data_IF_726211672985
#
_entry.id   IF_726211672985
#
_cell.length_a   1.000
_cell.length_b   1.000
_cell.length_c   1.000
_cell.angle_alpha   90.00
_cell.angle_beta   90.00
_cell.angle_gamma   90.00
#
_symmetry.space_group_name_H-M   'P 1'
#
loop_
_entity.id
_entity.type
_entity.pdbx_description
1 polymer ?
#
# COMPACT_ATOMS: atom_id res chain seq x y z
N UNK A 1 4.54 -9.48 -13.96
CA UNK A 1 4.15 -8.43 -13.26
C UNK A 1 4.20 -8.70 -11.60
N UNK A 2 4.86 -8.11 -10.57
CA UNK A 2 4.36 -7.93 -9.23
C UNK A 2 4.33 -6.49 -9.20
N UNK A 3 2.83 -6.28 -7.77
CA UNK A 3 2.57 -5.25 -7.70
C UNK A 3 2.71 -5.43 -5.78
N UNK A 4 2.66 -3.89 -5.59
CA UNK A 4 2.26 -3.41 -4.36
C UNK A 4 0.97 -2.89 -3.76
N UNK A 5 0.42 -3.59 -3.39
CA UNK A 5 -0.99 -2.48 -2.50
C UNK A 5 -0.60 -1.43 -2.00
N UNK A 6 -1.34 -0.90 -2.54
CA UNK A 6 -1.16 0.97 -1.38
C UNK A 6 -2.67 0.26 -0.38
N UNK A 7 -3.14 1.22 0.34
CA UNK A 7 -3.56 0.92 1.76
C UNK A 7 -5.11 1.05 0.81
N UNK A 8 -5.55 1.91 0.20
CA UNK A 8 -6.72 1.75 -0.75
C UNK A 8 -7.34 0.42 -1.02
N UNK A 9 -6.29 -0.58 -1.62
CA UNK A 9 -6.34 -1.68 -2.42
C UNK A 9 -7.11 -2.67 -1.55
N UNK A 10 -5.60 -3.04 -0.26
CA UNK A 10 -5.87 -3.54 0.85
C UNK A 10 -7.47 -3.40 1.45
N UNK A 11 -7.32 -2.22 1.63
CA UNK A 11 -8.93 -2.54 2.65
C UNK A 11 -10.29 -2.28 2.03
N UNK A 12 -10.51 -2.28 0.75
CA UNK A 12 -11.48 -2.71 0.10
C UNK A 12 -11.96 -3.80 0.23
N UNK A 13 -10.87 -5.00 0.62
CA UNK A 13 -11.20 -6.71 0.66
C UNK A 13 -12.25 -6.67 2.06
N UNK A 14 -11.78 -5.32 3.13
CA UNK A 14 -12.93 -5.29 4.56
C UNK A 14 -14.37 -4.52 4.49
N UNK A 15 -14.34 -3.98 2.97
CA UNK A 15 -15.97 -3.16 2.76
C UNK A 15 -17.01 -4.57 2.48
N UNK A 16 -18.10 -4.43 3.30
CA UNK A 16 -19.37 -4.82 2.91
C UNK A 16 -19.94 -5.44 1.46
N UNK A 17 -19.14 -4.18 0.76
CA UNK A 17 -19.51 -4.69 -0.75
C UNK A 17 -18.44 -3.96 -1.85
N UNK A 18 -17.36 -5.02 -1.70
CA UNK A 18 -15.95 -4.83 -2.15
C UNK A 18 -16.32 -4.38 -3.61
N UNK A 19 -15.15 -3.92 -4.42
CA UNK A 19 -15.53 -3.55 -5.86
C UNK A 19 -14.84 -5.17 -6.33
N UNK A 20 -15.93 -5.39 -7.56
CA UNK A 20 -15.85 -6.34 -8.43
C UNK A 20 -14.46 -6.83 -9.07
N UNK A 21 -13.99 -5.48 -9.93
CA UNK A 21 -12.79 -5.49 -10.47
C UNK A 21 -11.70 -5.36 -9.56
N UNK A 22 -11.93 -5.12 -8.60
CA UNK A 22 -10.71 -4.73 -6.93
C UNK A 22 -10.43 -6.61 -6.82
N UNK A 23 -11.82 -7.20 -6.28
CA UNK A 23 -11.36 -8.57 -6.22
C UNK A 23 -10.72 -9.32 -6.81
N UNK A 24 -11.20 -9.30 -8.14
CA UNK A 24 -10.67 -9.69 -9.87
C UNK A 24 -9.10 -10.06 -9.99
N UNK A 25 -8.54 -8.69 -9.53
CA UNK A 25 -7.44 -8.17 -9.44
C UNK A 25 -6.69 -8.65 -8.75
N UNK A 26 -7.16 -8.88 -7.13
CA UNK A 26 -6.30 -9.34 -6.00
C UNK A 26 -6.79 -10.94 -6.24
N UNK A 27 -7.72 -11.67 -7.14
CA UNK A 27 -7.25 -13.20 -7.15
C UNK A 27 -6.53 -13.73 -7.99
N UNK A 28 -5.90 -12.87 -9.28
CA UNK A 28 -5.56 -13.07 -10.52
C UNK A 28 -3.51 -12.38 -10.70
N UNK A 29 -3.78 -11.58 -9.69
CA UNK A 29 -2.41 -10.96 -9.57
C UNK A 29 -1.62 -11.55 -8.98
N UNK A 30 -0.24 -11.20 -9.06
CA UNK A 30 0.84 -11.45 -7.60
C UNK A 30 0.67 -10.12 -7.24
N UNK A 31 0.95 -10.18 -5.84
CA UNK A 31 1.28 -9.09 -5.08
C UNK A 31 1.60 -9.63 -3.78
N UNK A 32 2.55 -8.13 -3.42
CA UNK A 32 2.66 -8.14 -1.61
C UNK A 32 2.07 -6.95 -1.34
N UNK A 33 2.30 -7.10 0.29
CA UNK A 33 1.85 -6.04 0.82
C UNK A 33 2.49 -5.23 1.95
N UNK A 34 3.25 -4.18 1.27
CA UNK A 34 4.85 -3.16 2.32
C UNK A 34 4.38 -3.11 3.72
N UNK A 35 5.56 -3.30 4.43
CA UNK A 35 5.30 -2.48 5.93
C UNK A 35 4.93 -1.75 6.20
N UNK A 36 5.16 -0.36 5.14
CA UNK A 36 4.84 0.96 5.85
C UNK A 36 3.29 0.64 5.74
N UNK A 37 2.54 0.36 4.50
CA UNK A 37 1.00 -0.06 4.42
C UNK A 37 0.56 -0.72 5.84
N UNK A 38 0.92 -1.29 6.81
CA UNK A 38 0.57 -2.45 7.64
C UNK A 38 0.65 -1.14 8.79
N UNK A 39 1.64 -0.50 8.82
CA UNK A 39 1.74 0.94 9.55
C UNK A 39 0.89 1.95 9.76
N UNK A 40 0.51 1.87 8.41
CA UNK A 40 -0.58 3.39 7.86
C UNK A 40 -2.10 2.51 8.20
N UNK A 41 -2.16 1.57 8.15
CA UNK A 41 -3.60 0.78 9.26
C UNK A 41 -3.44 0.50 10.42
N UNK A 42 -2.60 0.26 11.36
CA UNK A 42 -2.49 0.37 12.12
C UNK A 42 -2.66 1.90 12.95
N UNK A 43 -1.85 2.69 12.41
CA UNK A 43 -2.14 4.31 12.56
C UNK A 43 -3.14 4.98 12.79
N UNK A 44 -4.53 4.56 11.23
CA UNK A 44 -5.62 4.86 11.13
C UNK A 44 -6.61 3.98 12.02
N UNK A 45 -6.51 2.38 12.65
CA UNK A 45 -7.07 2.31 13.78
C UNK A 45 -6.80 3.39 15.56
N UNK A 46 -5.71 3.45 15.41
CA UNK A 46 -5.68 4.05 16.98
C UNK A 46 -5.81 5.73 16.75
N UNK A 47 -5.86 6.15 15.80
CA UNK A 47 -6.83 7.19 15.20
C UNK A 47 -8.16 7.69 15.78
N UNK A 48 -9.14 5.94 14.94
CA UNK A 48 -9.98 5.93 15.14
C UNK A 48 -11.30 7.00 15.80
N UNK A 49 -12.02 7.39 16.09
CA UNK A 49 -13.65 7.83 16.96
C UNK A 49 -13.84 6.57 17.15
N UNK A 50 -13.72 5.94 17.97
CA UNK A 50 -14.58 5.01 19.22
C UNK A 50 -13.65 3.53 19.47
N UNK A 51 -13.89 3.13 20.34
CA UNK A 51 -13.47 1.19 20.46
C UNK A 51 -13.42 0.64 19.41
N UNK A 52 -15.37 0.21 19.25
CA UNK A 52 -15.45 -0.36 18.68
C UNK A 52 -14.54 -0.81 17.01
N UNK A 53 -14.85 0.41 16.30
CA UNK A 53 -14.13 0.92 15.30
C UNK A 53 -12.43 0.30 14.81
N UNK A 54 -11.63 0.85 16.49
CA UNK A 54 -10.26 0.34 16.48
C UNK A 54 -10.75 -1.10 16.66
N UNK A 55 -10.91 -2.22 17.48
CA UNK A 55 -10.76 -3.00 17.91
C UNK A 55 -11.86 -3.76 16.36
N UNK A 56 -12.39 -3.23 15.47
CA UNK A 56 -12.52 -4.09 13.82
C UNK A 56 -11.05 -3.94 13.38
N UNK A 57 -10.60 -2.58 12.81
CA UNK A 57 -9.77 -2.43 12.10
C UNK A 57 -8.74 -3.90 12.61
N UNK A 58 -8.43 -3.30 14.04
CA UNK A 58 -7.85 -4.49 14.61
C UNK A 58 -7.62 -6.18 13.93
N UNK A 59 -8.57 -6.01 14.66
CA UNK A 59 -9.16 -8.13 14.14
C UNK A 59 -8.77 -8.12 12.93
N UNK A 60 -9.57 -7.71 11.94
CA UNK A 60 -9.36 -7.33 10.73
C UNK A 60 -7.37 -7.86 10.15
N UNK A 61 -6.67 -6.51 10.93
CA UNK A 61 -5.36 -6.85 10.56
C UNK A 61 -4.55 -7.96 10.97
N UNK A 62 -5.02 -8.41 12.24
CA UNK A 62 -4.49 -9.71 13.16
C UNK A 62 -4.76 -10.59 12.19
N UNK A 63 -5.96 -10.91 11.51
CA UNK A 63 -6.76 -11.90 10.98
C UNK A 63 -5.31 -12.26 9.58
N UNK A 64 -5.36 -11.28 9.16
CA UNK A 64 -4.61 -10.54 7.47
C UNK A 64 -3.20 -11.36 7.89
N UNK A 65 -2.84 -10.90 8.93
CA UNK A 65 -0.84 -10.89 9.45
C UNK A 65 -0.97 -12.36 9.60
N UNK A 66 -2.12 -13.13 10.47
CA UNK A 66 -1.38 -14.66 10.54
C UNK A 66 -1.91 -15.28 9.04
N UNK A 67 -2.78 -15.27 8.35
CA UNK A 67 -2.97 -15.89 6.98
C UNK A 67 -2.32 -15.41 6.09
N UNK A 68 -1.40 -14.63 5.93
CA UNK A 68 -0.74 -14.02 4.76
C UNK A 68 0.59 -13.16 5.19
N UNK A 69 1.36 -13.82 6.16
CA UNK A 69 3.04 -13.21 6.62
C UNK A 69 3.50 -13.30 5.31
N UNK A 70 3.83 -14.54 4.59
CA UNK A 70 4.59 -14.40 3.07
C UNK A 70 4.31 -13.45 2.45
N UNK A 71 3.30 -12.87 2.04
CA UNK A 71 2.82 -11.72 1.19
C UNK A 71 3.23 -10.12 1.64
N UNK A 72 3.66 -10.07 2.98
CA UNK A 72 4.03 -8.55 4.25
C UNK A 72 5.42 -8.59 3.16
N UNK A 73 5.90 -7.72 2.43
CA UNK A 73 7.20 -7.12 2.14
C UNK A 73 8.06 -6.31 2.98
N UNK A 74 8.92 -6.70 3.55
CA UNK A 74 9.71 -6.03 4.15
C UNK A 74 10.89 -4.45 3.61
N UNK A 75 10.52 -3.53 4.33
CA UNK A 75 11.41 -2.19 4.66
C UNK A 75 12.97 -2.16 4.82
N UNK A 76 13.75 -2.29 4.17
CA UNK A 76 15.20 -3.08 4.19
C UNK A 76 15.90 -1.59 4.16
N UNK A 77 16.88 -1.60 4.59
CA UNK A 77 18.19 -1.04 4.85
C UNK A 77 18.64 -0.11 3.10
N UNK A 78 18.55 -1.35 2.19
CA UNK A 78 18.71 -0.42 0.70
C UNK A 78 17.27 0.51 0.55
N UNK A 79 16.36 0.38 1.06
CA UNK A 79 15.29 0.69 0.47
C UNK A 79 15.08 2.36 1.12
N UNK A 80 15.53 1.88 2.31
CA UNK A 80 15.80 3.81 3.31
C UNK A 80 16.73 4.28 2.53
N UNK A 81 18.12 3.76 1.95
CA UNK A 81 19.17 4.68 1.10
C UNK A 81 17.97 5.00 -0.09
N UNK A 82 17.51 4.00 -1.15
CA UNK A 82 16.90 5.07 -1.95
C UNK A 82 15.65 5.79 -2.06
N UNK A 83 14.73 6.07 -0.36
CA UNK A 83 13.88 6.66 0.12
C UNK A 83 14.06 7.84 0.04
N UNK A 84 15.79 7.98 1.10
CA UNK A 84 16.83 9.66 1.34
C UNK A 84 16.56 9.75 0.26
N UNK A 85 17.67 9.48 -1.19
CA UNK A 85 17.58 9.79 -2.42
C UNK A 85 16.31 10.57 -3.45
N UNK A 86 15.22 9.55 -3.32
CA UNK A 86 13.76 9.94 -3.63
C UNK A 86 13.30 10.88 -2.97
N UNK A 87 13.71 11.56 -2.12
CA UNK A 87 12.88 12.59 -0.90
C UNK A 87 13.85 14.29 -1.96
N UNK A 88 14.47 14.13 -2.24
CA UNK A 88 15.24 15.12 -3.08
C UNK A 88 15.24 15.31 -4.50
N UNK A 89 14.57 14.23 -4.97
CA UNK A 89 14.28 14.30 -6.43
C UNK A 89 14.01 15.23 -7.08
N UNK A 90 13.58 15.97 -8.30
CA UNK A 90 13.17 17.37 -8.71
C UNK A 90 11.38 16.88 -8.75
N UNK A 91 11.26 15.59 -9.01
CA UNK A 91 9.47 15.13 -8.92
C UNK A 91 9.00 15.42 -8.22
N UNK A 92 9.74 15.09 -6.74
CA UNK A 92 9.16 15.11 -5.42
C UNK A 92 9.05 16.99 -4.87
N UNK A 93 10.11 17.27 -5.06
CA UNK A 93 10.42 18.56 -4.76
C UNK A 93 9.35 19.55 -5.45
N UNK A 94 8.76 19.32 -7.20
CA UNK A 94 7.67 20.04 -7.63
C UNK A 94 6.19 19.60 -6.83
N UNK A 95 6.23 17.86 -6.65
CA UNK A 95 4.98 17.80 -6.29
C UNK A 95 5.15 17.14 -4.99
N UNK A 96 5.50 17.61 -4.18
CA UNK A 96 5.53 16.58 -2.42
C UNK A 96 4.67 15.44 -2.05
N UNK A 97 4.93 14.52 -1.52
CA UNK A 97 4.31 13.29 -1.63
C UNK A 97 3.77 13.03 -0.19
N UNK A 98 3.23 12.68 0.43
CA UNK A 98 2.71 12.17 1.91
C UNK A 98 4.01 11.19 2.12
N UNK A 99 4.00 11.16 3.88
CA UNK A 99 5.25 10.27 4.44
C UNK A 99 5.19 8.92 3.65
N UNK A 100 3.81 8.40 3.84
CA UNK A 100 3.01 7.09 3.33
C UNK A 100 3.79 6.35 1.82
N UNK A 101 3.27 7.68 1.19
CA UNK A 101 3.19 7.05 -0.41
C UNK A 101 4.62 7.48 -1.01
N UNK A 102 5.62 8.01 -0.27
CA UNK A 102 6.92 8.10 -0.39
C UNK A 102 7.72 7.06 0.14
N UNK A 103 7.40 6.13 1.07
CA UNK A 103 7.83 4.80 1.54
C UNK A 103 7.42 3.70 0.65
N UNK A 104 6.09 3.08 0.07
CA UNK A 104 5.73 2.85 -0.85
C UNK A 104 6.44 3.32 -2.09
N UNK A 105 6.64 4.20 -2.69
CA UNK A 105 7.37 4.18 -4.01
C UNK A 105 8.89 4.28 -4.00
N UNK A 106 9.67 4.69 -2.51
CA UNK A 106 10.64 3.91 -2.37
C UNK A 106 10.77 2.39 -3.09
N UNK A 107 9.56 1.78 -2.53
CA UNK A 107 10.30 0.30 -2.17
C UNK A 107 9.41 -0.32 -3.69
N UNK A 108 8.69 -0.12 -4.23
CA UNK A 108 8.49 -0.36 -5.41
C UNK A 108 9.52 0.15 -6.51
N UNK A 109 10.47 0.82 -6.02
CA UNK A 109 11.71 1.34 -7.14
C UNK A 109 12.39 0.47 -6.97
N UNK A 110 12.73 -0.15 -5.50
CA UNK A 110 14.16 -0.87 -4.40
C UNK A 110 13.64 -2.43 -5.79
N UNK A 111 12.54 -2.71 -5.81
CA UNK A 111 12.20 -4.11 -6.01
C UNK A 111 11.76 -4.21 -7.71
N UNK A 112 11.34 -3.10 -8.62
CA UNK A 112 10.79 -2.88 -9.49
C UNK A 112 9.60 -3.63 -9.42
N UNK A 113 8.83 -2.79 -8.81
CA UNK A 113 7.28 -3.65 -8.62
C UNK A 113 6.70 -2.26 -9.14
N UNK A 114 5.26 -2.76 -9.62
CA UNK A 114 4.59 -1.78 -9.71
C UNK A 114 3.41 -1.50 -8.56
N UNK A 115 3.05 -0.21 -8.18
CA UNK A 115 2.53 0.17 -7.14
C UNK A 115 0.30 -0.02 -7.68
N UNK A 116 -0.12 -0.62 -6.81
CA UNK A 116 -1.60 -0.98 -7.15
C UNK A 116 -2.34 -0.14 -6.39
N UNK A 117 -3.02 0.54 -6.86
CA UNK A 117 -3.83 1.93 -5.95
C UNK A 117 -4.82 3.21 -7.04
N UNK A 118 -5.42 3.26 -6.28
CA UNK A 118 -6.42 4.20 -6.60
C UNK A 118 -6.23 5.54 -7.13
N UNK A 119 -5.26 6.35 -6.17
CA UNK A 119 -4.42 7.18 -6.54
C UNK A 119 -3.13 7.31 -7.20
N UNK A 120 -3.24 7.41 -8.42
CA UNK A 120 -2.05 6.64 -9.23
C UNK A 120 -1.25 8.24 -9.56
N UNK A 121 -1.75 9.35 -9.49
CA UNK A 121 -1.20 10.46 -9.56
C UNK A 121 -0.11 11.16 -8.03
N UNK A 122 -0.45 10.04 -7.01
CA UNK A 122 0.19 10.51 -5.29
C UNK A 122 1.83 9.65 -5.69
N UNK A 123 2.38 8.88 -6.63
CA UNK A 123 3.50 8.15 -7.00
C UNK A 123 4.50 9.14 -7.94
N UNK A 124 5.42 9.29 -7.66
CA UNK A 124 6.37 9.80 -8.54
C UNK A 124 7.57 9.17 -9.25
N UNK A 125 7.79 7.53 -8.93
CA UNK A 125 8.87 7.33 -9.47
C UNK A 125 8.07 5.78 -10.16
N UNK A 126 7.74 5.00 -8.61
CA UNK A 126 6.88 4.09 -9.37
C UNK A 126 5.61 3.76 -10.41
N UNK A 127 6.11 2.81 -11.14
CA UNK A 127 4.69 2.60 -12.39
C UNK A 127 3.59 2.17 -11.23
N UNK A 128 2.54 2.49 -11.75
CA UNK A 128 1.13 2.62 -10.97
C UNK A 128 0.20 1.54 -11.82
N UNK A 129 -1.03 1.16 -11.21
CA UNK A 129 -2.14 0.49 -11.81
C UNK A 129 -2.92 0.22 -10.80
N UNK A 130 -4.28 1.19 -11.25
CA UNK A 130 -5.53 1.08 -10.36
C UNK A 130 -6.66 -0.07 -11.04
N UNK A 131 -6.86 -0.86 -10.15
CA UNK A 131 -7.16 -1.54 -10.40
C UNK A 131 -9.00 -1.38 -10.47
N UNK A 132 -9.70 -0.60 -10.17
CA UNK A 132 -10.83 -0.15 -10.18
C UNK A 132 -11.23 0.20 -11.35
N UNK A 133 -10.17 0.48 -12.54
CA UNK A 133 -10.43 0.49 -13.79
C UNK A 133 -10.31 -0.84 -14.79
N UNK A 134 -11.26 -0.48 -15.88
CA UNK A 134 -11.28 -1.78 -16.82
C UNK A 134 -9.93 -1.91 -17.22
N UNK A 135 -8.90 -2.69 -17.64
CA UNK A 135 -7.80 -2.96 -18.61
C UNK A 135 -8.56 -3.04 -20.04
#
# INVERSE_FOLDING_TARGET
MIYLLDNNVLSEIWKPRPEALVLAFLNEAEWFVPVPVIAEVQEGAEAAAGAARRIEINSRLDIFLRRNAAVVLDWDAETARIWGRLKHSPEVKRQPQSLWDSLIDALAVRHGYTVATRNTKDFRHAKTFNPWLAK
#
